data_IF_589834168923
#
_entry.id   IF_589834168923
#
_cell.length_a   1.000
_cell.length_b   1.000
_cell.length_c   1.000
_cell.angle_alpha   90.00
_cell.angle_beta   90.00
_cell.angle_gamma   90.00
#
_symmetry.space_group_name_H-M   'P 1'
#
loop_
_entity.id
_entity.type
_entity.pdbx_description
1 polymer ?
#
# COMPACT_ATOMS: atom_id res chain seq x y z
N UNK A 1 15.12 -4.01 -6.09
CA UNK A 1 14.22 -4.91 -7.27
C UNK A 1 12.65 -4.85 -6.83
N UNK A 2 12.07 -4.46 -8.03
CA UNK A 2 10.65 -4.75 -7.61
C UNK A 2 10.19 -6.05 -7.03
N UNK A 3 9.32 -6.19 -5.74
CA UNK A 3 9.08 -7.28 -5.65
C UNK A 3 7.64 -7.99 -6.46
N UNK A 4 7.74 -9.50 -6.70
CA UNK A 4 6.76 -9.89 -7.26
C UNK A 4 5.54 -10.60 -6.09
N UNK A 5 4.68 -10.35 -6.70
CA UNK A 5 3.45 -10.65 -6.10
C UNK A 5 2.84 -9.32 -4.88
N UNK A 6 3.58 -8.55 -4.72
CA UNK A 6 3.38 -7.02 -4.11
C UNK A 6 2.61 -5.81 -4.45
N UNK A 7 1.32 -5.95 -4.76
CA UNK A 7 -0.03 -4.86 -5.21
C UNK A 7 0.44 -3.72 -4.45
N UNK A 8 0.83 -3.74 -2.92
CA UNK A 8 1.37 -2.33 -2.93
C UNK A 8 2.72 -1.38 -3.12
N UNK A 9 4.01 -2.03 -3.79
CA UNK A 9 4.63 -1.50 -4.50
C UNK A 9 3.87 -0.54 -5.78
N UNK A 10 3.10 -1.33 -6.18
CA UNK A 10 2.36 -0.55 -7.59
C UNK A 10 1.52 0.86 -7.43
N UNK A 11 2.04 1.51 -7.40
CA UNK A 11 1.29 3.06 -6.82
C UNK A 11 0.07 3.30 -7.41
N UNK A 12 -0.18 2.77 -8.91
CA UNK A 12 -0.91 2.21 -9.76
C UNK A 12 -2.24 1.89 -8.95
N UNK A 13 -2.27 0.49 -8.77
CA UNK A 13 -2.88 0.35 -7.39
C UNK A 13 -3.83 1.03 -6.67
N UNK A 14 -3.22 1.92 -6.24
CA UNK A 14 -3.77 3.14 -5.47
C UNK A 14 -4.82 4.15 -6.13
N UNK A 15 -4.10 4.34 -7.23
CA UNK A 15 -4.83 5.66 -8.22
C UNK A 15 -6.25 4.90 -8.67
N UNK A 16 -6.53 3.67 -8.60
CA UNK A 16 -7.80 2.73 -9.07
C UNK A 16 -8.39 2.45 -7.83
N UNK A 17 -7.92 2.45 -6.85
CA UNK A 17 -9.01 2.46 -5.21
C UNK A 17 -9.38 4.00 -5.23
N UNK A 18 -8.72 4.87 -5.02
CA UNK A 18 -9.28 6.29 -5.16
C UNK A 18 -10.43 6.32 -6.38
N UNK A 19 -10.14 5.82 -7.69
CA UNK A 19 -11.19 6.35 -8.98
C UNK A 19 -12.16 5.21 -8.37
N UNK A 20 -11.81 3.79 -7.85
CA UNK A 20 -13.08 3.27 -7.52
C UNK A 20 -13.81 3.20 -6.30
N UNK A 21 -13.43 3.83 -4.99
CA UNK A 21 -14.02 4.78 -4.11
C UNK A 21 -14.62 6.38 -4.51
N UNK A 22 -14.60 6.74 -5.27
CA UNK A 22 -15.33 8.17 -6.09
C UNK A 22 -16.37 7.87 -7.08
N UNK A 23 -16.10 6.79 -8.20
CA UNK A 23 -16.99 5.80 -8.74
C UNK A 23 -18.28 5.40 -7.81
N UNK A 24 -17.96 5.12 -6.45
CA UNK A 24 -19.10 4.47 -5.75
C UNK A 24 -19.93 5.49 -5.35
N UNK A 25 -19.19 6.80 -5.19
CA UNK A 25 -20.17 7.91 -4.73
C UNK A 25 -20.85 8.60 -5.84
N UNK A 26 -20.25 8.80 -7.13
CA UNK A 26 -21.14 9.56 -8.17
C UNK A 26 -21.41 8.43 -9.34
N UNK A 27 -21.84 7.15 -9.29
CA UNK A 27 -22.21 6.18 -10.24
C UNK A 27 -23.10 5.34 -9.49
N UNK A 28 -24.01 5.15 -10.47
CA UNK A 28 -24.88 3.80 -10.41
C UNK A 28 -24.50 2.59 -10.76
N UNK A 29 -23.24 2.44 -10.75
CA UNK A 29 -22.67 0.82 -11.25
C UNK A 29 -22.96 0.67 -12.40
N UNK A 30 -23.91 1.37 -13.33
CA UNK A 30 -23.80 0.51 -14.89
C UNK A 30 -22.65 0.84 -15.26
N UNK A 31 -22.52 0.08 -16.60
CA UNK A 31 -21.68 -0.34 -17.49
C UNK A 31 -21.23 1.39 -18.61
N UNK A 32 -22.43 1.72 -18.97
CA UNK A 32 -22.64 3.05 -19.51
C UNK A 32 -21.95 4.22 -18.34
N UNK A 33 -22.44 4.27 -17.21
CA UNK A 33 -21.58 5.13 -16.17
C UNK A 33 -20.69 5.12 -16.07
N UNK A 34 -20.26 4.16 -15.77
CA UNK A 34 -18.48 3.81 -15.37
C UNK A 34 -17.71 3.87 -16.56
N UNK A 35 -18.17 3.79 -17.87
CA UNK A 35 -17.52 4.21 -19.06
C UNK A 35 -17.25 5.36 -18.74
N UNK A 36 -17.92 6.14 -18.47
CA UNK A 36 -18.52 7.59 -19.11
C UNK A 36 -17.74 8.09 -17.76
N UNK A 37 -17.50 8.00 -16.37
CA UNK A 37 -17.41 8.69 -15.29
C UNK A 37 -15.92 8.12 -15.22
N UNK A 38 -15.29 7.32 -15.31
CA UNK A 38 -14.22 6.68 -14.57
C UNK A 38 -12.68 7.59 -15.22
N UNK A 39 -12.77 7.89 -16.44
CA UNK A 39 -12.07 8.97 -17.07
C UNK A 39 -12.10 10.34 -16.32
N UNK A 40 -13.23 10.90 -16.45
CA UNK A 40 -13.36 11.95 -15.47
C UNK A 40 -12.59 11.92 -13.98
N UNK A 41 -12.82 11.12 -13.41
CA UNK A 41 -12.47 11.12 -12.06
C UNK A 41 -10.90 10.48 -12.28
N UNK A 42 -10.15 9.78 -12.66
CA UNK A 42 -8.83 10.04 -12.93
C UNK A 42 -8.24 11.31 -13.08
N UNK A 43 -8.61 12.31 -13.96
CA UNK A 43 -8.03 13.73 -14.81
C UNK A 43 -8.49 14.20 -13.16
N UNK A 44 -9.01 13.95 -12.22
CA UNK A 44 -9.65 15.01 -11.20
C UNK A 44 -8.26 14.81 -10.09
N UNK A 45 -7.81 13.41 -10.28
CA UNK A 45 -6.86 12.73 -9.35
C UNK A 45 -5.83 13.90 -9.18
N UNK A 46 -5.06 14.90 -8.09
CA UNK A 46 -4.21 15.51 -8.34
C UNK A 46 -2.71 14.97 -7.74
N UNK A 47 -2.19 15.83 -9.26
CA UNK A 47 -0.97 15.01 -9.20
C UNK A 47 0.16 14.77 -7.84
N UNK A 48 0.00 16.18 -6.71
CA UNK A 48 0.61 15.72 -5.42
C UNK A 48 -0.29 14.66 -4.51
N UNK A 49 -1.46 14.02 -5.21
CA UNK A 49 -1.83 12.82 -4.54
C UNK A 49 -0.81 11.56 -5.19
N UNK A 50 -0.80 11.56 -6.71
CA UNK A 50 -0.78 10.52 -7.15
C UNK A 50 1.24 10.55 -6.51
N UNK A 51 2.06 11.41 -6.60
CA UNK A 51 3.35 11.50 -5.72
C UNK A 51 3.11 11.02 -4.53
N UNK A 52 2.09 11.19 -3.78
CA UNK A 52 2.53 10.49 -2.20
C UNK A 52 1.96 8.85 -2.71
N UNK A 53 1.10 8.57 -3.89
CA UNK A 53 0.96 7.25 -3.45
C UNK A 53 2.49 6.40 -4.12
N UNK A 54 3.34 7.25 -4.80
CA UNK A 54 4.45 7.02 -5.10
C UNK A 54 5.54 6.42 -4.55
N UNK A 55 5.23 7.56 -3.33
CA UNK A 55 6.42 7.34 -2.21
C UNK A 55 6.18 6.80 -1.27
N UNK A 56 4.70 6.19 -1.15
CA UNK A 56 4.29 5.09 -0.73
C UNK A 56 4.70 3.62 -0.80
N UNK A 57 4.57 3.75 -2.01
CA UNK A 57 4.82 2.13 -2.73
C UNK A 57 6.35 1.99 -2.53
N UNK A 58 7.25 3.05 -2.90
CA UNK A 58 8.41 3.30 -2.78
C UNK A 58 9.12 2.74 -1.11
N UNK A 59 8.40 3.11 -0.45
CA UNK A 59 8.36 2.81 1.04
C UNK A 59 7.90 1.36 1.39
N UNK A 60 7.51 0.47 0.23
CA UNK A 60 7.16 -0.72 0.48
C UNK A 60 8.03 -1.82 0.21
N UNK A 61 8.54 -0.87 -1.18
CA UNK A 61 9.85 -1.59 -1.65
C UNK A 61 11.25 -1.46 -0.92
N UNK A 62 10.86 -0.44 0.07
CA UNK A 62 12.48 -0.37 0.40
C UNK A 62 12.36 -1.53 1.97
N UNK A 63 10.95 -1.55 2.79
CA UNK A 63 10.64 -2.32 3.68
C UNK A 63 11.03 -3.61 3.18
N UNK A 64 10.66 -3.89 1.75
CA UNK A 64 10.69 -5.42 1.50
C UNK A 64 12.17 -5.79 1.15
N UNK A 65 13.08 -5.01 0.89
CA UNK A 65 14.54 -4.64 0.76
C UNK A 65 15.36 -5.02 2.19
N UNK A 66 14.37 -5.06 3.03
CA UNK A 66 15.17 -5.19 4.62
C UNK A 66 14.80 -6.66 4.84
N UNK A 67 16.20 -6.96 5.55
CA UNK A 67 16.06 -8.44 5.96
C UNK A 67 15.86 -8.63 7.55
N UNK A 68 15.00 -9.55 7.66
CA UNK A 68 15.09 -10.28 9.27
C UNK A 68 15.31 -11.41 9.56
N UNK A 69 16.21 -12.07 10.34
CA UNK A 69 16.82 -13.10 10.21
C UNK A 69 17.50 -14.21 8.99
N UNK A 70 17.51 -12.74 8.40
CA UNK A 70 18.42 -13.67 7.21
C UNK A 70 17.06 -13.36 5.58
N UNK A 71 16.19 -14.03 5.75
CA UNK A 71 14.97 -13.22 5.19
C UNK A 71 14.26 -12.21 4.81
N UNK A 72 13.67 -11.59 3.56
CA UNK A 72 12.93 -10.72 3.11
C UNK A 72 11.98 -10.44 4.74
N UNK A 73 11.50 -9.33 4.76
CA UNK A 73 10.22 -9.19 5.16
C UNK A 73 9.04 -9.58 4.91
N UNK A 74 7.81 -10.53 5.46
CA UNK A 74 6.47 -10.73 5.17
C UNK A 74 5.94 -9.62 5.03
N UNK A 75 4.46 -9.59 4.10
CA UNK A 75 3.73 -8.49 3.78
C UNK A 75 3.13 -8.03 5.04
N UNK A 76 2.83 -8.31 6.06
CA UNK A 76 2.65 -8.19 7.48
C UNK A 76 3.36 -7.29 8.16
N UNK A 77 4.93 -7.33 8.66
CA UNK A 77 5.94 -6.97 8.67
C UNK A 77 6.33 -5.62 7.74
N UNK A 78 6.37 -5.67 6.78
CA UNK A 78 6.26 -4.60 5.57
C UNK A 78 5.28 -3.27 5.66
N UNK A 79 4.05 -3.92 6.46
CA UNK A 79 2.78 -2.73 6.79
C UNK A 79 2.84 -2.61 7.56
N UNK A 80 3.45 -3.28 8.93
CA UNK A 80 3.79 -2.32 10.23
C UNK A 80 4.76 -1.86 9.84
N UNK A 81 6.05 -2.45 9.32
CA UNK A 81 7.29 -0.96 9.16
C UNK A 81 6.18 0.73 8.94
N UNK A 82 5.70 0.33 7.45
CA UNK A 82 5.31 1.49 6.58
C UNK A 82 4.53 2.48 7.36
N UNK A 83 3.57 1.82 8.63
CA UNK A 83 2.58 2.20 9.71
C UNK A 83 3.60 3.36 10.86
N UNK A 84 4.63 2.54 11.24
CA UNK A 84 5.32 3.08 12.60
C UNK A 84 6.25 4.12 12.13
N UNK A 85 6.97 4.00 10.85
CA UNK A 85 7.73 4.87 10.25
C UNK A 85 7.19 5.98 9.22
N UNK A 86 5.68 6.41 9.43
CA UNK A 86 5.35 7.69 8.49
C UNK A 86 6.10 8.72 8.42
N UNK A 87 7.17 9.25 9.53
CA UNK A 87 7.11 10.36 9.65
C UNK A 87 8.67 10.43 9.02
N UNK A 88 9.20 9.44 9.21
CA UNK A 88 11.36 9.38 9.14
C UNK A 88 10.45 9.12 7.32
N UNK A 89 11.39 10.01 6.44
CA UNK A 89 11.83 10.02 5.18
C UNK A 89 12.39 8.38 4.80
N UNK A 90 12.76 7.69 5.52
CA UNK A 90 13.56 6.33 5.04
C UNK A 90 13.21 5.42 6.27
N UNK A 91 13.26 4.28 6.32
CA UNK A 91 13.28 3.53 7.12
C UNK A 91 14.86 3.54 8.14
N UNK A 92 14.33 2.97 9.40
CA UNK A 92 15.92 3.23 10.39
C UNK A 92 16.34 2.10 10.09
N UNK A 93 18.01 1.88 10.08
CA UNK A 93 18.76 1.26 10.10
C UNK A 93 18.95 -0.71 10.62
N UNK A 94 19.00 -0.48 11.73
CA UNK A 94 18.01 -1.64 12.78
C UNK A 94 16.35 -1.29 12.67
N UNK A 95 15.42 -2.57 12.86
CA UNK A 95 13.95 -2.42 13.27
C UNK A 95 13.90 -2.89 14.18
N UNK A 96 13.18 -2.55 15.26
CA UNK A 96 12.92 -3.70 16.49
C UNK A 96 11.27 -3.95 15.65
N UNK A 97 11.48 -5.44 16.16
CA UNK A 97 10.00 -5.81 15.65
C UNK A 97 9.47 -6.63 17.18
N UNK A 98 9.70 -6.75 18.63
CA UNK A 98 9.85 -6.97 19.68
C UNK A 98 7.71 -6.54 19.74
N UNK A 99 7.90 -5.70 19.79
CA UNK A 99 6.02 -5.18 19.85
C UNK A 99 5.37 -5.72 18.76
N UNK A 100 5.94 -6.16 17.51
CA UNK A 100 5.17 -6.51 16.35
C UNK A 100 4.81 -8.33 16.89
N UNK A 101 5.87 -9.21 17.05
CA UNK A 101 6.02 -10.17 17.58
C UNK A 101 5.20 -10.85 18.57
N UNK A 102 5.05 -9.98 19.56
CA UNK A 102 4.09 -10.13 20.54
C UNK A 102 2.40 -9.47 20.50
N UNK A 103 2.12 -9.12 19.09
CA UNK A 103 1.48 -8.50 18.97
C UNK A 103 0.81 -9.97 17.82
N UNK A 104 1.63 -10.84 17.18
CA UNK A 104 1.58 -11.41 16.31
C UNK A 104 0.88 -13.10 16.69
N UNK A 105 1.38 -13.17 17.88
CA UNK A 105 0.86 -14.20 18.60
C UNK A 105 -0.51 -14.58 19.36
N UNK A 106 -1.20 -13.23 19.14
CA UNK A 106 -2.81 -13.07 19.52
C UNK A 106 -3.21 -12.84 18.12
N UNK A 107 -2.86 -12.82 17.10
CA UNK A 107 -3.46 -12.74 15.58
C UNK A 107 -4.39 -14.33 14.98
N UNK A 108 -5.62 -14.12 15.70
CA UNK A 108 -6.37 -15.45 14.72
C UNK A 108 -5.43 -15.69 13.40
N UNK A 109 -4.99 -17.16 13.28
CA UNK A 109 -4.58 -17.38 11.80
C UNK A 109 -5.94 -16.99 10.34
N UNK A 110 -5.35 -17.14 9.65
CA UNK A 110 -6.26 -16.47 8.47
C UNK A 110 -7.01 -17.56 7.62
N UNK A 111 -8.12 -18.27 8.19
CA UNK A 111 -8.18 -18.99 7.28
C UNK A 111 -8.25 -19.08 6.02
N UNK A 112 -7.75 -19.46 4.93
CA UNK A 112 -7.42 -19.55 3.33
C UNK A 112 -8.65 -19.73 2.89
#
# INVERSE_FOLDING_TARGET
MYPRFHCECNFIERVWGETKRRARLDCDYSYSSLKQRVPVILDTIPVEKIRKFARRSWRFIEAYTRKDNGSCLGGRKAAYIVKTYKSHRRLPVTMDFSEYNEAEQYMPEEEE
#
